data_IF_373268411150
#
_entry.id   IF_373268411150
#
_cell.length_a   1.000
_cell.length_b   1.000
_cell.length_c   1.000
_cell.angle_alpha   90.00
_cell.angle_beta   90.00
_cell.angle_gamma   90.00
#
_symmetry.space_group_name_H-M   'P 1'
#
loop_
_entity.id
_entity.type
_entity.pdbx_description
1 polymer ?
#
# COMPACT_ATOMS: atom_id res chain seq x y z
N UNK A 1 4.00 7.73 29.34
CA UNK A 1 4.11 6.23 29.27
C UNK A 1 5.17 5.88 28.26
N UNK A 2 5.53 4.82 27.91
CA UNK A 2 6.82 4.51 26.21
C UNK A 2 5.17 4.25 25.18
N UNK A 3 5.67 5.11 24.17
CA UNK A 3 4.84 5.30 23.02
C UNK A 3 4.78 3.92 21.99
N UNK A 4 4.11 3.32 21.90
CA UNK A 4 3.59 2.09 20.97
C UNK A 4 2.69 2.21 20.09
N UNK A 5 3.07 1.39 18.71
CA UNK A 5 2.76 0.90 17.33
C UNK A 5 1.99 0.16 17.22
N UNK A 6 0.95 0.53 16.48
CA UNK A 6 -0.22 -0.67 16.18
C UNK A 6 -0.35 -0.80 14.98
N UNK A 7 -0.08 -2.24 14.76
CA UNK A 7 0.48 -2.78 13.19
C UNK A 7 -0.90 -3.61 12.62
N UNK A 8 -1.52 -2.79 11.48
CA UNK A 8 -2.80 -3.10 11.05
C UNK A 8 -2.05 -3.90 9.87
N UNK A 9 -2.47 -5.22 9.77
CA UNK A 9 -2.26 -6.36 8.44
C UNK A 9 -3.04 -7.14 7.98
N UNK A 10 -3.86 -7.20 6.53
CA UNK A 10 -4.81 -8.19 6.43
C UNK A 10 -4.14 -9.53 6.23
N UNK A 11 -5.29 -10.27 6.36
CA UNK A 11 -4.78 -11.58 5.94
C UNK A 11 -6.35 -11.55 4.53
N UNK A 12 -6.31 -12.25 3.81
CA UNK A 12 -6.75 -12.63 2.79
C UNK A 12 -6.67 -14.30 2.16
N UNK A 13 -7.06 -15.36 2.73
CA UNK A 13 -6.50 -16.37 2.38
C UNK A 13 -4.99 -17.01 2.88
N UNK A 14 -4.13 -16.23 3.20
CA UNK A 14 -2.83 -16.19 3.73
C UNK A 14 -2.50 -16.19 5.04
N UNK A 15 -3.05 -17.30 5.73
CA UNK A 15 -3.00 -17.61 6.92
C UNK A 15 -1.22 -18.08 7.25
N UNK A 16 -0.49 -18.79 6.83
CA UNK A 16 1.03 -18.88 6.69
C UNK A 16 1.61 -17.59 6.63
N UNK A 17 1.32 -17.15 5.87
CA UNK A 17 2.51 -15.85 6.14
C UNK A 17 1.69 -14.67 6.70
N UNK A 18 0.98 -14.80 7.42
CA UNK A 18 0.38 -13.95 8.60
C UNK A 18 0.90 -14.59 9.59
N UNK A 19 1.17 -15.99 9.93
CA UNK A 19 1.85 -16.51 10.94
C UNK A 19 3.18 -16.02 10.86
N UNK A 20 3.79 -16.29 9.58
CA UNK A 20 5.15 -16.17 9.27
C UNK A 20 5.69 -14.54 10.11
N UNK A 21 4.77 -13.66 9.93
CA UNK A 21 4.76 -11.99 10.48
C UNK A 21 4.80 -11.72 11.76
N UNK A 22 3.77 -12.61 12.36
CA UNK A 22 3.96 -12.79 13.84
C UNK A 22 4.85 -13.39 13.89
N UNK A 23 4.94 -14.32 14.08
CA UNK A 23 6.60 -15.54 14.60
C UNK A 23 8.34 -14.03 14.47
N UNK A 24 8.16 -13.80 13.20
CA UNK A 24 8.92 -12.52 13.08
C UNK A 24 9.37 -11.25 14.23
N UNK A 25 8.14 -10.84 13.95
CA UNK A 25 7.84 -9.74 14.94
C UNK A 25 7.79 -10.63 16.76
N UNK A 26 7.58 -11.45 16.76
CA UNK A 26 7.81 -11.69 18.29
C UNK A 26 9.17 -12.30 18.51
N UNK A 27 9.80 -12.63 17.50
CA UNK A 27 11.57 -12.95 17.82
C UNK A 27 12.28 -11.58 17.45
N UNK A 28 12.33 -10.63 16.42
CA UNK A 28 13.16 -10.11 16.44
C UNK A 28 12.56 -8.37 17.05
N UNK A 29 11.42 -8.32 17.09
CA UNK A 29 11.02 -6.34 17.88
C UNK A 29 10.87 -6.65 19.43
N UNK A 30 11.51 -5.28 19.62
CA UNK A 30 11.20 -5.03 21.13
C UNK A 30 10.56 -3.35 21.42
N UNK A 31 9.94 -2.82 20.85
CA UNK A 31 9.57 -1.73 20.63
C UNK A 31 8.00 -1.71 20.94
N UNK A 32 7.86 -1.34 21.84
CA UNK A 32 5.96 -2.00 22.62
C UNK A 32 5.05 -1.74 21.00
N UNK A 33 4.44 -3.08 20.61
CA UNK A 33 3.82 -3.19 19.90
C UNK A 33 2.43 -3.89 20.17
N UNK A 34 1.38 -3.34 18.98
CA UNK A 34 0.17 -4.67 19.36
C UNK A 34 -0.31 -5.18 17.51
N UNK A 35 -0.68 -6.22 17.22
CA UNK A 35 -1.24 -6.74 15.70
C UNK A 35 -2.23 -6.40 15.75
N UNK A 36 -3.17 -5.76 15.25
CA UNK A 36 -4.63 -5.89 14.41
C UNK A 36 -4.44 -6.62 13.47
N UNK A 37 -5.18 -7.73 13.18
CA UNK A 37 -5.41 -8.74 11.83
C UNK A 37 -6.64 -8.33 11.78
N UNK A 38 -6.77 -7.84 10.51
CA UNK A 38 -8.20 -8.20 9.67
C UNK A 38 -8.44 -9.28 8.60
N UNK A 39 -8.90 -9.92 9.20
CA UNK A 39 -9.58 -11.38 8.45
C UNK A 39 -10.45 -10.59 7.11
N UNK A 40 -9.93 -10.56 5.62
CA UNK A 40 -10.79 -9.50 4.78
C UNK A 40 -11.97 -10.14 4.36
N UNK A 41 -12.48 -11.55 4.46
CA UNK A 41 -13.21 -12.48 3.89
C UNK A 41 -13.36 -13.32 3.58
N UNK A 42 -11.67 -14.09 4.45
CA UNK A 42 -11.02 -15.35 4.03
C UNK A 42 -12.17 -16.33 3.93
N UNK A 43 -11.74 -17.37 3.41
CA UNK A 43 -13.12 -18.33 3.11
C UNK A 43 -12.87 -19.89 4.60
N UNK A 44 -11.70 -19.52 4.80
CA UNK A 44 -11.43 -20.60 6.01
C UNK A 44 -11.04 -19.89 7.30
N UNK A 45 -12.11 -19.36 7.75
CA UNK A 45 -12.00 -18.24 8.48
C UNK A 45 -11.59 -18.82 10.25
N UNK A 46 -12.09 -20.59 10.42
CA UNK A 46 -11.61 -21.12 11.54
C UNK A 46 -10.60 -21.57 11.71
N UNK A 47 -9.63 -21.26 10.88
CA UNK A 47 -8.09 -21.40 11.50
C UNK A 47 -7.42 -20.27 12.21
N UNK A 48 -8.03 -19.40 12.73
CA UNK A 48 -7.29 -18.72 13.46
C UNK A 48 -7.18 -18.20 14.87
N UNK A 49 -7.55 -19.71 14.91
CA UNK A 49 -7.21 -20.21 16.29
C UNK A 49 -6.21 -20.22 17.34
N UNK A 50 -5.03 -20.84 16.05
CA UNK A 50 -3.76 -20.86 16.03
C UNK A 50 -3.30 -19.13 16.36
N UNK A 51 -3.44 -18.20 15.79
CA UNK A 51 -2.85 -17.20 16.60
C UNK A 51 -3.00 -16.46 18.08
N UNK A 52 -3.99 -17.05 18.74
CA UNK A 52 -4.44 -16.96 20.14
C UNK A 52 -3.07 -17.17 21.02
N UNK A 53 -1.89 -17.95 20.18
CA UNK A 53 -0.63 -18.62 21.00
C UNK A 53 -0.04 -17.32 21.59
N UNK A 54 0.49 -16.51 20.54
CA UNK A 54 1.24 -15.31 20.64
C UNK A 54 1.39 -14.05 21.25
N UNK A 55 1.76 -13.69 22.15
CA UNK A 55 2.45 -12.53 22.38
C UNK A 55 3.51 -11.31 21.90
N UNK A 56 2.36 -10.49 21.84
CA UNK A 56 1.11 -10.03 22.30
C UNK A 56 0.26 -11.01 21.49
N UNK A 57 -0.84 -11.07 22.01
CA UNK A 57 -1.88 -11.67 20.97
C UNK A 57 -2.64 -10.32 20.95
N UNK A 58 -2.39 -11.45 19.33
CA UNK A 58 -3.13 -10.69 18.26
C UNK A 58 -4.29 -10.51 18.62
N UNK A 59 -5.22 -9.05 18.07
CA UNK A 59 -6.45 -8.39 17.94
C UNK A 59 -6.76 -9.03 16.19
N UNK A 60 -8.01 -9.87 16.19
CA UNK A 60 -8.48 -10.16 15.28
C UNK A 60 -9.55 -9.89 14.80
N UNK A 61 -9.96 -8.74 13.73
CA UNK A 61 -11.16 -8.55 13.33
C UNK A 61 -11.49 -9.25 11.62
N UNK A 62 -12.82 -9.39 11.75
CA UNK A 62 -13.98 -10.22 10.36
C UNK A 62 -14.46 -9.00 10.24
N UNK A 63 -13.82 -9.40 8.74
CA UNK A 63 -15.00 -9.02 7.72
C UNK A 63 -15.25 -9.71 6.77
N UNK A 64 -17.21 -9.81 6.51
CA UNK A 64 -17.51 -10.75 5.51
C UNK A 64 -17.76 -10.63 4.68
N UNK A 65 -16.71 -9.79 4.19
CA UNK A 65 -16.50 -9.63 2.45
C UNK A 65 -15.13 -8.71 2.37
N UNK A 66 -14.56 -9.36 1.22
CA UNK A 66 -13.44 -8.69 0.78
C UNK A 66 -13.47 -7.08 0.15
N UNK A 67 -12.74 -6.95 1.49
CA UNK A 67 -12.72 -4.54 1.21
C UNK A 67 -11.87 -4.07 0.02
N UNK A 68 -11.24 -4.93 0.00
CA UNK A 68 -9.81 -4.68 -0.91
C UNK A 68 -8.94 -4.16 0.54
N UNK A 69 -7.71 -3.94 -0.53
CA UNK A 69 -6.64 -3.39 -0.01
C UNK A 69 -7.06 -1.74 1.36
N UNK A 70 -7.19 -0.63 1.21
CA UNK A 70 -7.96 0.29 1.72
C UNK A 70 -8.79 0.58 2.62
N UNK A 71 -10.18 -0.86 2.76
CA UNK A 71 -10.76 -1.10 2.98
C UNK A 71 -10.53 -1.98 4.27
N UNK A 72 -9.94 -3.17 3.67
CA UNK A 72 -9.60 -3.83 4.73
C UNK A 72 -8.84 -3.15 5.69
N UNK A 73 -7.48 -2.14 5.71
CA UNK A 73 -5.86 -1.50 6.20
C UNK A 73 -7.28 -0.14 7.20
N UNK A 74 -8.19 0.33 6.67
CA UNK A 74 -9.29 1.22 7.33
C UNK A 74 -10.12 0.84 8.23
N UNK A 75 -10.61 -0.59 8.17
CA UNK A 75 -11.34 -0.99 9.12
C UNK A 75 -10.45 -1.38 10.56
N UNK A 76 -8.96 -1.33 10.81
CA UNK A 76 -8.36 -1.77 11.47
C UNK A 76 -7.76 -0.23 12.43
N UNK A 77 -8.11 0.54 11.90
CA UNK A 77 -8.10 1.92 12.25
C UNK A 77 -8.79 2.24 13.77
N UNK A 78 -9.94 1.87 13.93
CA UNK A 78 -10.62 2.01 15.01
C UNK A 78 -10.11 1.04 16.49
N UNK A 79 -9.30 0.05 16.30
CA UNK A 79 -8.70 -0.87 17.17
C UNK A 79 -7.40 -0.23 17.54
N UNK A 80 -6.87 0.09 17.26
CA UNK A 80 -5.22 1.06 16.95
C UNK A 80 -5.55 2.10 18.37
N UNK A 81 -4.82 1.29 19.18
CA UNK A 81 -4.43 2.49 20.62
C UNK A 81 -3.02 2.52 20.63
N UNK A 82 -2.13 2.44 19.86
CA UNK A 82 -0.67 3.33 19.27
C UNK A 82 -0.79 4.86 19.32
N UNK A 83 0.60 5.19 19.47
CA UNK A 83 0.53 6.93 18.93
C UNK A 83 1.01 6.27 17.54
N UNK A 84 1.26 5.31 16.85
CA UNK A 84 1.58 5.34 15.40
C UNK A 84 0.78 4.08 15.10
N UNK A 85 0.69 4.10 13.81
CA UNK A 85 -0.03 3.22 12.96
C UNK A 85 0.70 2.60 12.16
N UNK A 86 1.44 1.11 11.72
CA UNK A 86 2.03 0.58 10.89
C UNK A 86 1.50 0.08 10.54
N UNK A 87 0.59 0.20 9.03
CA UNK A 87 0.13 -0.75 7.47
C UNK A 87 1.16 -1.43 7.23
N UNK A 88 1.07 -2.99 7.54
CA UNK A 88 2.05 -3.93 6.97
C UNK A 88 1.32 -5.14 6.13
N UNK A 89 2.20 -5.30 5.04
CA UNK A 89 1.54 -6.59 4.33
C UNK A 89 2.03 -7.83 5.00
N UNK A 90 0.42 -8.73 5.18
CA UNK A 90 0.73 -9.96 6.02
C UNK A 90 1.82 -10.73 5.47
N UNK A 91 2.48 -10.69 4.10
CA UNK A 91 3.39 -11.52 3.40
C UNK A 91 5.06 -11.00 3.45
N UNK A 92 4.88 -10.08 5.06
CA UNK A 92 6.23 -9.22 4.89
C UNK A 92 7.39 -10.39 6.32
N UNK A 93 8.26 -9.94 6.34
CA UNK A 93 9.29 -10.78 7.62
C UNK A 93 10.03 -9.49 8.36
N UNK A 94 10.36 -9.63 9.32
CA UNK A 94 11.95 -8.76 9.77
C UNK A 94 12.74 -9.54 10.34
N UNK A 95 14.21 -9.38 9.78
CA UNK A 95 15.03 -10.08 10.75
C UNK A 95 15.45 -9.25 11.77
N UNK A 96 15.36 -8.22 12.00
CA UNK A 96 16.02 -7.05 12.94
C UNK A 96 14.73 -5.63 13.20
N UNK A 97 15.16 -5.44 14.70
CA UNK A 97 13.73 -4.46 15.11
C UNK A 97 13.85 -3.25 14.18
N UNK A 98 12.38 -3.07 13.84
CA UNK A 98 12.55 -2.07 12.83
C UNK A 98 11.61 -0.37 13.35
N UNK A 99 10.56 -0.93 14.22
CA UNK A 99 9.65 0.27 14.83
C UNK A 99 10.15 1.45 15.53
N UNK A 100 11.05 1.44 16.22
CA UNK A 100 12.07 2.50 16.89
C UNK A 100 12.95 3.04 16.29
N UNK A 101 13.17 2.82 14.99
CA UNK A 101 13.50 3.73 13.63
C UNK A 101 12.56 4.61 13.09
N UNK A 102 11.78 3.48 12.71
CA UNK A 102 10.48 4.28 12.19
C UNK A 102 9.50 5.52 12.81
N UNK A 103 9.64 5.12 14.44
CA UNK A 103 8.73 6.10 14.90
C UNK A 103 9.62 7.18 15.33
N UNK A 104 11.20 7.06 15.51
CA UNK A 104 12.08 7.59 15.81
C UNK A 104 12.18 9.27 14.35
N UNK A 105 11.98 8.69 13.40
CA UNK A 105 12.18 9.10 11.82
C UNK A 105 10.87 10.23 12.34
N UNK A 106 9.51 9.56 12.54
CA UNK A 106 8.14 10.37 12.50
C UNK A 106 8.44 11.98 13.97
N UNK A 107 9.17 11.23 15.22
CA UNK A 107 9.38 12.38 16.47
C UNK A 107 10.05 12.99 16.02
N UNK A 108 11.25 13.01 15.00
CA UNK A 108 12.31 13.92 14.78
C UNK A 108 12.09 15.41 13.74
N UNK A 109 11.16 14.77 13.11
CA UNK A 109 10.25 15.75 11.92
C UNK A 109 9.27 15.69 11.58
N UNK A 110 8.24 17.08 12.52
CA UNK A 110 7.02 17.40 12.61
C UNK A 110 6.47 17.06 10.99
N UNK A 111 7.29 17.42 10.03
CA UNK A 111 7.17 17.54 8.31
C UNK A 111 6.50 16.19 8.19
N UNK A 112 7.24 14.97 8.44
CA UNK A 112 7.19 13.80 7.61
C UNK A 112 6.02 13.23 8.03
N UNK A 113 4.94 13.23 7.14
CA UNK A 113 3.31 12.47 7.76
C UNK A 113 3.44 11.00 7.36
N UNK A 114 4.46 10.62 6.76
CA UNK A 114 4.65 9.08 6.53
C UNK A 114 5.99 8.22 6.08
N UNK A 115 6.11 7.30 6.64
CA UNK A 115 7.48 6.80 6.81
C UNK A 115 7.39 5.60 5.91
N UNK A 116 8.45 5.15 5.35
CA UNK A 116 7.69 3.86 4.99
C UNK A 116 9.71 3.14 4.91
N UNK A 117 10.05 1.92 5.22
CA UNK A 117 11.24 1.09 5.50
C UNK A 117 11.74 0.82 4.12
N UNK A 118 13.14 0.28 4.34
CA UNK A 118 13.85 -0.30 2.85
C UNK A 118 12.87 -1.75 2.44
N UNK A 119 12.11 -2.07 2.06
CA UNK A 119 11.71 -3.70 1.12
C UNK A 119 12.98 -4.03 0.19
N UNK A 120 12.89 -5.13 0.65
CA UNK A 120 13.70 -6.42 0.18
C UNK A 120 12.80 -7.40 -0.31
N UNK A 121 13.04 -8.35 -1.29
CA UNK A 121 12.70 -9.37 -1.81
C UNK A 121 12.74 -10.57 -0.43
N UNK A 122 11.78 -11.55 -0.18
CA UNK A 122 11.73 -12.60 0.77
C UNK A 122 12.01 -13.72 -0.65
N UNK A 123 13.22 -14.98 -0.74
CA UNK A 123 14.15 -15.10 0.66
C UNK A 123 15.60 -14.97 0.08
N UNK A 124 15.45 -14.08 -1.19
CA UNK A 124 16.77 -13.22 -1.36
C UNK A 124 17.75 -12.01 -0.65
N UNK A 125 17.11 -12.00 0.21
CA UNK A 125 17.25 -10.78 1.41
C UNK A 125 18.07 -9.24 1.01
N UNK A 126 18.80 -9.55 -0.40
CA UNK A 126 19.60 -8.83 -1.07
C UNK A 126 19.36 -8.08 -2.25
N UNK A 127 17.93 -8.29 -3.05
CA UNK A 127 17.25 -7.81 -3.89
C UNK A 127 16.31 -7.16 -3.50
N UNK A 128 16.16 -5.77 -3.96
CA UNK A 128 15.76 -4.39 -3.54
C UNK A 128 14.04 -4.48 -4.23
N UNK A 129 13.20 -4.37 -3.84
CA UNK A 129 11.95 -4.06 -4.39
C UNK A 129 11.35 -2.42 -4.05
N UNK A 130 12.09 -1.99 -3.07
CA UNK A 130 11.98 -0.14 -2.26
C UNK A 130 13.09 0.01 -1.69
N UNK A 131 13.25 1.09 -1.88
CA UNK A 131 14.34 2.03 -0.80
C UNK A 131 13.60 4.16 -1.54
N UNK A 132 12.55 3.72 -1.77
CA UNK A 132 12.15 5.51 -2.01
C UNK A 132 11.50 5.08 -3.39
N UNK A 133 11.00 5.98 -4.03
CA UNK A 133 10.25 6.28 -5.24
C UNK A 133 10.59 8.02 -5.96
N UNK A 134 9.80 7.36 -7.55
CA UNK A 134 10.14 8.78 -7.99
C UNK A 134 9.14 9.71 -7.86
N UNK A 135 9.13 10.71 -8.58
CA UNK A 135 7.58 11.56 -8.54
C UNK A 135 6.75 10.52 -9.72
N UNK A 136 5.45 10.90 -9.49
CA UNK A 136 4.61 10.24 -10.62
C UNK A 136 4.88 11.10 -12.27
N UNK A 137 4.87 10.35 -13.36
CA UNK A 137 4.71 11.47 -14.47
C UNK A 137 3.29 11.61 -14.56
N UNK A 138 2.84 12.90 -14.84
CA UNK A 138 1.60 13.70 -15.09
C UNK A 138 1.23 12.91 -16.27
N UNK A 139 1.71 12.46 -17.50
CA UNK A 139 1.00 12.34 -18.61
C UNK A 139 1.40 10.37 -18.60
N UNK A 140 1.73 9.75 -18.05
CA UNK A 140 1.81 8.55 -17.60
C UNK A 140 1.38 7.69 -16.95
N UNK A 141 0.80 8.59 -15.95
CA UNK A 141 1.04 8.11 -14.61
C UNK A 141 2.03 6.82 -14.52
N UNK A 142 3.43 7.10 -14.13
CA UNK A 142 3.67 5.54 -13.63
C UNK A 142 4.88 6.71 -13.00
N UNK A 143 5.44 5.83 -11.90
CA UNK A 143 6.76 6.08 -11.10
C UNK A 143 7.00 5.07 -11.05
N UNK A 144 8.77 4.65 -10.29
CA UNK A 144 9.44 3.85 -10.44
C UNK A 144 9.72 3.83 -9.00
N UNK A 145 10.13 2.73 -8.60
CA UNK A 145 10.60 2.72 -7.19
C UNK A 145 12.08 2.37 -7.36
N UNK A 146 13.18 3.55 -6.60
CA UNK A 146 14.35 3.29 -6.38
C UNK A 146 14.83 1.88 -6.11
N UNK A 147 15.77 1.59 -6.84
CA UNK A 147 16.82 0.11 -6.70
C UNK A 147 15.32 -1.14 -6.65
N UNK A 148 14.53 -0.69 -7.57
CA UNK A 148 13.79 -1.93 -7.51
C UNK A 148 14.02 -2.75 -8.34
N UNK A 149 14.33 -4.40 -8.17
CA UNK A 149 15.05 -5.89 -8.63
C UNK A 149 17.06 -5.52 -8.68
N UNK A 150 17.36 -4.87 -8.01
CA UNK A 150 18.50 -4.25 -8.04
C UNK A 150 19.30 -4.91 -6.65
N UNK A 151 20.41 -5.66 -6.25
CA UNK A 151 21.46 -5.69 -5.24
C UNK A 151 21.85 -4.41 -4.32
N UNK A 152 21.19 -4.72 -3.29
CA UNK A 152 21.92 -4.04 -2.13
C UNK A 152 23.01 -4.16 -1.56
N UNK A 153 23.78 -3.41 -1.89
CA UNK A 153 25.45 -3.22 -1.60
C UNK A 153 25.45 -2.23 -0.97
N UNK A 154 24.93 -1.64 -0.25
CA UNK A 154 25.19 -0.26 0.76
C UNK A 154 24.81 1.13 0.15
N UNK A 155 24.45 0.89 -1.53
CA UNK A 155 24.17 2.39 -2.50
C UNK A 155 22.56 2.48 -1.31
N UNK A 156 21.75 2.28 -0.68
CA UNK A 156 20.57 2.69 -0.50
C UNK A 156 20.37 3.32 0.89
N UNK A 157 21.58 2.93 1.68
CA UNK A 157 21.26 3.22 2.85
C UNK A 157 21.48 4.22 3.74
N UNK A 158 20.94 5.05 2.45
CA UNK A 158 20.69 6.81 3.14
C UNK A 158 19.40 7.32 3.32
N UNK A 159 18.93 7.42 4.32
CA UNK A 159 17.31 8.16 4.41
C UNK A 159 16.98 9.36 3.80
N UNK A 160 16.05 9.46 3.25
CA UNK A 160 15.67 10.86 2.77
C UNK A 160 14.18 10.64 2.12
N UNK A 161 13.70 12.41 2.23
CA UNK A 161 12.43 12.56 1.25
C UNK A 161 12.25 11.49 0.06
N UNK A 162 11.21 11.20 -0.06
CA UNK A 162 10.44 10.32 -1.34
C UNK A 162 9.03 11.05 -1.56
N UNK A 163 8.73 10.75 -3.37
CA UNK A 163 7.62 10.80 -3.70
C UNK A 163 6.45 9.99 -2.70
N UNK A 164 6.76 8.63 -2.95
CA UNK A 164 5.77 7.63 -2.53
C UNK A 164 6.23 6.85 -1.24
N UNK A 165 5.26 5.97 -0.59
CA UNK A 165 5.53 5.18 0.81
C UNK A 165 4.90 3.95 -0.55
N UNK A 166 6.06 2.60 0.05
CA UNK A 166 5.67 1.56 -0.37
C UNK A 166 4.13 0.77 0.13
N UNK A 167 3.18 0.60 -0.41
CA UNK A 167 2.23 -0.11 0.43
C UNK A 167 2.54 -1.79 1.20
N UNK A 168 3.37 -2.13 0.92
CA UNK A 168 4.12 -2.75 1.92
C UNK A 168 4.23 -2.94 3.24
N UNK A 169 4.47 -1.51 3.45
CA UNK A 169 4.59 -0.76 5.15
C UNK A 169 5.13 0.63 4.85
N UNK A 170 4.27 1.28 5.78
CA UNK A 170 3.79 2.36 5.84
C UNK A 170 3.70 2.61 7.08
N UNK A 171 4.08 3.50 8.14
CA UNK A 171 3.97 4.46 9.10
C UNK A 171 3.52 5.44 9.12
N UNK A 172 2.79 5.94 9.93
CA UNK A 172 2.21 7.05 10.27
C UNK A 172 2.04 7.94 11.74
N UNK A 173 1.48 8.76 11.94
CA UNK A 173 1.16 8.89 13.68
C UNK A 173 -0.43 8.99 13.51
N UNK A 174 -0.96 8.25 14.39
CA UNK A 174 -2.06 7.79 14.68
C UNK A 174 -3.07 9.09 14.45
N UNK A 175 -2.72 10.29 15.09
CA UNK A 175 -3.06 11.90 15.52
C UNK A 175 -2.90 12.52 14.35
N UNK A 176 -2.21 11.89 13.25
CA UNK A 176 -2.26 12.38 11.49
C UNK A 176 -3.25 12.29 11.15
N UNK A 177 -4.62 10.99 10.90
CA UNK A 177 -4.91 10.68 10.16
C UNK A 177 -6.19 11.95 10.02
N UNK A 178 -6.41 12.57 11.05
CA UNK A 178 -7.79 13.43 11.10
C UNK A 178 -7.35 14.65 10.04
N UNK A 179 -5.56 14.89 9.48
CA UNK A 179 -5.47 15.78 8.97
C UNK A 179 -5.21 15.66 6.83
N UNK A 180 -5.09 14.37 7.14
CA UNK A 180 -5.05 13.53 5.20
C UNK A 180 -6.18 12.51 5.20
N UNK A 181 -6.90 12.26 6.09
CA UNK A 181 -8.32 11.50 5.97
C UNK A 181 -7.59 9.76 5.66
N UNK A 182 -8.35 8.94 5.58
CA UNK A 182 -8.04 7.44 5.53
C UNK A 182 -7.59 7.28 4.07
N UNK A 183 -7.39 5.79 4.15
CA UNK A 183 -6.94 5.58 2.25
C UNK A 183 -8.26 5.57 1.57
N UNK A 184 -7.92 5.88 0.62
CA UNK A 184 -9.21 6.02 -0.71
C UNK A 184 -9.77 4.54 -0.99
N UNK A 185 -10.79 4.14 -0.42
CA UNK A 185 -11.51 2.80 -0.71
C UNK A 185 -11.62 2.19 -2.52
N UNK A 186 -12.20 3.42 -3.10
CA UNK A 186 -12.42 2.94 -4.45
C UNK A 186 -12.33 2.70 -5.01
N UNK A 187 -10.70 2.49 -4.90
CA UNK A 187 -9.65 1.84 -5.91
C UNK A 187 -10.01 0.67 -5.12
N UNK A 188 -10.10 -0.55 -4.41
CA UNK A 188 -9.73 -1.34 -4.06
C UNK A 188 -8.67 -2.60 -3.95
N UNK A 189 -7.72 -1.73 -4.87
CA UNK A 189 -6.43 -2.73 -5.18
C UNK A 189 -5.90 -1.82 -6.30
N UNK A 190 -4.69 -1.08 -5.87
CA UNK A 190 -3.47 -0.35 -6.39
C UNK A 190 -3.93 0.52 -6.62
N UNK A 191 -3.27 1.63 -6.48
CA UNK A 191 -3.35 3.30 -6.39
C UNK A 191 -4.13 3.90 -5.06
N UNK A 192 -4.19 3.03 -4.23
CA UNK A 192 -4.91 3.89 -3.00
C UNK A 192 -3.84 4.51 -2.43
N UNK A 193 -2.56 3.55 -2.13
CA UNK A 193 -1.52 4.12 -1.27
C UNK A 193 -0.72 5.50 -1.82
N UNK A 194 -0.66 5.57 -3.40
CA UNK A 194 -0.09 6.47 -4.08
C UNK A 194 -1.36 7.56 -3.94
N UNK A 195 -2.17 7.76 -4.00
CA UNK A 195 -3.35 8.35 -3.73
C UNK A 195 -3.45 8.89 -2.35
N UNK A 196 -3.02 7.96 -1.62
CA UNK A 196 -3.00 8.81 -0.03
C UNK A 196 -1.80 9.28 0.20
N UNK A 197 -0.75 8.60 -0.40
CA UNK A 197 0.41 9.79 -0.47
C UNK A 197 0.46 11.05 -0.94
N UNK A 198 -0.36 11.51 -2.28
CA UNK A 198 -1.06 12.69 -2.56
C UNK A 198 -1.67 13.07 -1.33
N UNK A 199 -2.87 12.82 -0.44
CA UNK A 199 -3.31 13.40 0.34
C UNK A 199 -2.57 13.95 1.38
N UNK A 200 -1.50 12.97 2.18
CA UNK A 200 -0.40 13.45 2.87
C UNK A 200 0.19 15.02 2.67
N UNK A 201 0.93 14.39 1.26
CA UNK A 201 1.34 16.13 0.64
C UNK A 201 0.69 17.45 0.71
N UNK A 202 -0.90 16.84 0.29
CA UNK A 202 -1.54 18.36 0.33
C UNK A 202 -1.97 18.54 1.61
N UNK A 203 -1.71 17.77 2.60
CA UNK A 203 -1.92 17.76 3.83
C UNK A 203 -0.76 18.61 4.41
N UNK A 204 0.07 19.43 3.53
CA UNK A 204 2.02 19.89 4.05
C UNK A 204 2.71 19.32 4.47
N UNK A 205 2.33 17.58 4.51
CA UNK A 205 3.66 16.49 5.47
C UNK A 205 3.96 16.46 3.75
N UNK A 206 5.11 15.08 4.59
CA UNK A 206 5.79 14.91 3.58
C UNK A 206 6.06 13.34 3.75
N UNK A 207 6.79 12.67 2.68
CA UNK A 207 7.25 10.93 2.90
C UNK A 207 8.15 10.71 2.65
N UNK A 208 9.00 9.75 3.93
CA UNK A 208 9.96 9.87 4.52
C UNK A 208 10.66 8.55 3.77
N UNK A 209 11.77 7.54 3.39
CA UNK A 209 11.83 6.76 3.42
C UNK A 209 13.10 6.52 4.12
N UNK A 210 13.17 5.46 5.38
CA UNK A 210 13.95 5.29 6.52
C UNK A 210 14.85 3.93 5.80
N UNK A 211 15.82 4.57 5.93
CA UNK A 211 17.08 3.15 5.34
C UNK A 211 17.52 2.28 6.15
N UNK A 212 17.23 2.64 7.83
CA UNK A 212 17.73 1.38 8.99
C UNK A 212 16.99 0.72 8.98
N UNK A 213 15.57 0.68 8.39
CA UNK A 213 14.62 -0.31 8.70
C UNK A 213 14.30 -1.12 7.48
N UNK A 214 14.56 -2.52 7.59
CA UNK A 214 14.39 -3.43 6.49
C UNK A 214 12.96 -4.50 6.79
N UNK A 215 12.03 -4.24 5.71
CA UNK A 215 11.22 -5.40 5.67
C UNK A 215 11.26 -5.83 4.27
N UNK A 216 11.06 -7.65 4.70
CA UNK A 216 11.47 -8.31 3.57
C UNK A 216 10.11 -8.88 3.08
N UNK A 217 9.75 -9.01 1.96
CA UNK A 217 8.59 -8.79 1.36
C UNK A 217 8.32 -10.09 0.26
N UNK A 218 7.58 -10.89 0.83
CA UNK A 218 7.86 -12.35 0.09
C UNK A 218 7.13 -12.10 -1.80
N UNK A 219 5.99 -11.22 -1.59
CA UNK A 219 4.98 -11.05 -2.77
C UNK A 219 4.54 -12.39 -3.28
N UNK A 220 3.98 -12.54 -2.19
CA UNK A 220 3.14 -13.51 -2.21
C UNK A 220 2.33 -13.65 -3.34
N UNK A 221 2.21 -14.62 -4.46
CA UNK A 221 1.15 -14.30 -5.25
C UNK A 221 -0.20 -14.23 -5.08
N UNK A 222 -0.77 -13.65 -3.97
CA UNK A 222 -2.73 -13.37 -4.25
C UNK A 222 -3.14 -12.98 -5.49
N UNK A 223 -2.84 -12.47 -6.26
CA UNK A 223 -3.19 -11.89 -7.39
C UNK A 223 -2.32 -12.18 -8.73
N UNK A 224 -1.21 -13.22 -8.24
CA UNK A 224 -0.50 -12.93 -9.74
C UNK A 224 0.14 -12.16 -10.40
N UNK A 225 1.48 -12.26 -11.24
CA UNK A 225 1.64 -11.23 -11.65
C UNK A 225 1.37 -11.50 -12.97
N UNK A 226 0.48 -10.80 -13.81
CA UNK A 226 0.24 -10.50 -15.23
C UNK A 226 -1.49 -10.70 -14.87
N UNK A 227 -1.83 -10.60 -13.50
CA UNK A 227 -3.39 -11.49 -14.52
C UNK A 227 -4.29 -10.33 -14.76
N UNK A 228 -5.76 -10.72 -15.09
CA UNK A 228 -6.42 -10.23 -15.71
C UNK A 228 -7.19 -9.07 -14.70
N UNK A 229 -7.27 -9.58 -13.11
CA UNK A 229 -7.29 -8.64 -12.01
C UNK A 229 -6.39 -7.29 -11.85
N UNK A 230 -5.33 -7.71 -12.13
CA UNK A 230 -4.05 -6.69 -12.19
C UNK A 230 -4.07 -6.05 -13.66
N UNK A 231 -4.79 -6.09 -14.31
CA UNK A 231 -4.95 -5.53 -15.84
C UNK A 231 -5.85 -4.35 -15.39
N UNK A 232 -6.66 -4.91 -15.29
CA UNK A 232 -8.17 -4.63 -14.95
C UNK A 232 -8.04 -3.09 -14.14
N UNK A 233 -7.56 -3.57 -12.76
CA UNK A 233 -7.45 -2.38 -11.83
C UNK A 233 -6.55 -1.27 -12.06
N UNK A 234 -5.26 -1.72 -12.76
CA UNK A 234 -4.27 -0.61 -13.03
C UNK A 234 -4.74 -0.32 -14.13
N UNK A 235 -5.52 -0.12 -15.07
CA UNK A 235 -5.74 0.32 -16.18
C UNK A 235 -7.31 1.45 -15.65
N UNK A 236 -8.70 1.28 -14.50
CA UNK A 236 -9.44 1.51 -14.47
C UNK A 236 -8.58 2.81 -13.02
N UNK A 237 -7.61 2.51 -12.35
CA UNK A 237 -7.58 3.07 -11.78
C UNK A 237 -6.52 4.20 -11.84
N UNK A 238 -5.94 4.05 -12.92
CA UNK A 238 -5.02 5.19 -13.80
C UNK A 238 -5.47 6.67 -13.95
N UNK A 239 -6.94 6.10 -14.47
CA UNK A 239 -7.55 7.40 -14.36
C UNK A 239 -8.11 8.23 -13.59
N UNK A 240 -8.52 7.16 -12.55
CA UNK A 240 -9.36 7.81 -11.16
C UNK A 240 -8.50 8.83 -10.55
N UNK A 241 -6.89 7.93 -10.35
CA UNK A 241 -5.54 8.70 -9.92
C UNK A 241 -5.69 9.89 -10.55
N UNK A 242 -5.17 9.73 -11.89
CA UNK A 242 -5.27 11.69 -12.76
C UNK A 242 -6.32 12.48 -12.41
N UNK A 243 -7.70 12.05 -11.88
CA UNK A 243 -8.97 13.04 -11.84
C UNK A 243 -8.76 13.41 -10.03
N UNK A 244 -8.40 12.54 -9.14
CA UNK A 244 -7.78 12.81 -8.18
C UNK A 244 -6.48 13.98 -7.46
N UNK A 245 -5.67 13.70 -8.29
CA UNK A 245 -4.44 13.65 -7.69
C UNK A 245 -3.41 14.64 -8.74
N UNK A 246 -4.25 15.29 -10.05
CA UNK A 246 -3.52 15.93 -10.69
C UNK A 246 -4.55 17.01 -10.52
N UNK A 247 -3.90 18.23 -10.23
CA UNK A 247 -4.43 19.40 -9.50
C UNK A 247 -4.83 20.14 -11.45
N UNK A 248 -4.05 20.41 -12.39
CA UNK A 248 -4.27 21.14 -13.06
C UNK A 248 -4.97 20.83 -14.71
N UNK A 249 -6.12 20.83 -15.20
CA UNK A 249 -6.99 20.71 -15.95
C UNK A 249 -6.44 20.15 -17.43
N UNK A 250 -5.60 20.77 -17.84
CA UNK A 250 -4.27 20.32 -18.99
C UNK A 250 -3.86 19.22 -19.03
N UNK A 251 -2.83 19.17 -18.02
CA UNK A 251 -1.80 18.02 -17.69
C UNK A 251 -3.16 16.93 -17.27
N UNK A 252 -4.20 16.95 -16.82
CA UNK A 252 -5.20 15.39 -16.50
C UNK A 252 -5.68 15.45 -17.55
N UNK A 253 -6.16 16.21 -19.07
CA UNK A 253 -6.57 16.05 -20.38
C UNK A 253 -5.35 15.22 -21.04
N UNK A 254 -4.26 15.37 -21.11
CA UNK A 254 -3.24 15.04 -21.38
C UNK A 254 -2.99 13.81 -21.34
N UNK A 255 -2.90 13.47 -19.64
CA UNK A 255 -2.65 11.82 -19.06
C UNK A 255 -4.25 11.40 -19.59
N UNK A 256 -5.30 11.56 -19.38
CA UNK A 256 -6.25 11.06 -20.29
C UNK A 256 -6.43 10.60 -21.66
N UNK A 257 -5.76 11.85 -22.38
CA UNK A 257 -5.41 11.24 -23.85
C UNK A 257 -4.31 10.74 -24.29
N UNK A 258 -3.57 10.22 -23.39
CA UNK A 258 -2.22 9.37 -23.29
C UNK A 258 -2.40 7.99 -23.03
N UNK A 259 -3.43 7.77 -22.11
CA UNK A 259 -3.75 6.87 -21.46
C UNK A 259 -4.50 6.23 -22.54
N UNK A 260 -5.66 6.78 -23.28
CA UNK A 260 -6.68 6.32 -24.05
C UNK A 260 -6.21 5.79 -25.37
N UNK A 261 -5.42 6.55 -26.34
CA UNK A 261 -5.23 6.63 -27.35
C UNK A 261 -3.63 6.16 -27.75
N UNK A 262 -3.21 6.15 -26.59
CA UNK A 262 -1.45 5.58 -27.08
C UNK A 262 -1.22 4.50 -26.25
N UNK A 263 -1.71 4.68 -24.66
CA UNK A 263 -1.22 3.55 -23.78
C UNK A 263 -1.98 2.36 -24.03
N UNK A 264 -3.22 2.55 -24.27
CA UNK A 264 -4.58 1.25 -24.39
C UNK A 264 -3.65 0.42 -25.46
N UNK A 265 -4.35 1.35 -26.74
CA UNK A 265 -3.95 0.59 -28.24
C UNK A 265 -2.19 0.02 -28.17
N UNK A 266 -1.11 0.39 -27.89
CA UNK A 266 -0.47 -0.34 -27.62
C UNK A 266 -0.12 -1.59 -26.81
N UNK A 267 -1.00 -1.71 -25.32
CA UNK A 267 -1.23 -3.09 -24.47
C UNK A 267 -2.12 -3.93 -24.99
N UNK A 268 -2.87 -3.20 -26.19
CA UNK A 268 -4.04 -4.56 -26.81
C UNK A 268 -3.12 -4.72 -27.87
N UNK A 269 -2.34 -4.01 -28.62
CA UNK A 269 -1.69 -4.90 -29.34
C UNK A 269 -0.39 -5.70 -28.88
N UNK A 270 0.20 -5.77 -27.65
CA UNK A 270 0.85 -6.51 -27.00
C UNK A 270 0.24 -7.70 -26.57
N UNK A 271 -0.80 -7.41 -26.12
CA UNK A 271 -1.52 -8.80 -26.03
C UNK A 271 -2.38 -9.52 -27.01
N UNK A 272 -2.72 -9.13 -27.90
CA UNK A 272 -2.95 -9.38 -29.36
C UNK A 272 -1.98 -10.34 -29.98
N UNK A 273 -0.60 -9.64 -30.18
CA UNK A 273 0.29 -10.72 -30.78
C UNK A 273 0.94 -11.91 -29.71
N UNK A 274 0.50 -11.43 -28.19
CA UNK A 274 1.33 -12.75 -27.31
C UNK A 274 -0.08 -13.91 -27.03
N UNK A 275 -1.15 -13.83 -27.90
CA UNK A 275 -2.32 -14.57 -27.51
C UNK A 275 -2.56 -14.27 -25.93
N UNK A 276 -2.64 -13.47 -25.52
CA UNK A 276 -3.18 -13.15 -24.62
C UNK A 276 -5.09 -13.00 -24.46
N UNK A 277 -5.61 -13.26 -24.73
CA UNK A 277 -7.18 -12.88 -24.94
C UNK A 277 -7.76 -12.50 -23.50
N UNK A 278 -7.98 -13.33 -22.18
CA UNK A 278 -8.05 -13.22 -21.27
C UNK A 278 -7.55 -11.76 -20.40
N UNK A 279 -6.49 -11.13 -21.09
CA UNK A 279 -6.22 -9.76 -20.57
C UNK A 279 -6.32 -8.77 -21.11
N UNK A 280 -7.18 -9.07 -22.57
CA UNK A 280 -7.82 -8.02 -23.43
C UNK A 280 -9.35 -7.23 -23.14
N UNK A 281 -9.67 -8.80 -22.41
CA UNK A 281 -11.23 -8.47 -22.11
C UNK A 281 -11.02 -7.42 -20.94
N UNK A 282 -9.93 -7.35 -19.54
CA UNK A 282 -9.82 -7.19 -18.45
C UNK A 282 -8.70 -5.63 -18.94
N UNK A 283 -8.82 -5.58 -20.04
CA UNK A 283 -8.16 -3.99 -20.43
C UNK A 283 -8.97 -3.02 -20.94
N UNK A 284 -9.94 -4.37 -21.44
CA UNK A 284 -10.95 -3.23 -22.12
C UNK A 284 -12.19 -2.60 -20.69
N UNK A 285 -12.18 -3.66 -20.09
CA UNK A 285 -13.59 -3.27 -18.78
C UNK A 285 -12.68 -2.21 -18.24
N UNK A 286 -11.50 -1.95 -18.32
CA UNK A 286 -10.83 -1.63 -17.12
C UNK A 286 -10.52 -0.03 -17.50
N UNK A 287 -10.49 0.13 -18.93
CA UNK A 287 -10.68 1.14 -19.20
C UNK A 287 -12.17 1.92 -19.55
N UNK A 288 -13.24 1.18 -19.93
CA UNK A 288 -14.46 1.71 -19.80
C UNK A 288 -15.47 1.90 -18.37
N UNK A 289 -14.76 0.97 -17.54
CA UNK A 289 -15.09 1.84 -16.01
C UNK A 289 -14.46 3.02 -15.50
N UNK A 290 -12.94 3.03 -15.60
CA UNK A 290 -11.88 4.03 -15.41
C UNK A 290 -12.57 5.41 -16.45
N UNK A 291 -13.29 5.37 -17.25
CA UNK A 291 -14.00 6.22 -17.96
C UNK A 291 -15.39 6.60 -17.97
N UNK A 292 -16.23 5.96 -16.96
CA UNK A 292 -17.08 5.92 -16.37
C UNK A 292 -16.97 6.54 -14.97
N UNK A 293 -16.24 6.26 -14.17
CA UNK A 293 -15.64 6.46 -13.14
C UNK A 293 -15.32 8.01 -12.96
N UNK A 294 -14.72 8.60 -13.83
CA UNK A 294 -14.20 9.56 -13.92
C UNK A 294 -15.13 10.90 -14.16
N UNK A 295 -16.16 9.81 -15.28
CA UNK A 295 -17.49 11.30 -15.23
C UNK A 295 -18.61 11.42 -14.01
N UNK A 296 -18.52 10.19 -13.15
CA UNK A 296 -19.34 9.94 -12.08
C UNK A 296 -19.08 11.63 -11.17
N UNK A 297 -19.87 12.14 -10.73
CA UNK A 297 -19.49 13.09 -9.73
C UNK A 297 -19.19 12.27 -8.33
N UNK A 298 -18.19 12.01 -8.08
CA UNK A 298 -17.83 11.15 -7.25
C UNK A 298 -17.56 12.20 -5.60
N UNK A 299 -18.86 11.95 -5.23
CA UNK A 299 -18.41 13.03 -3.80
C UNK A 299 -18.00 12.17 -2.47
N UNK A 300 -16.69 12.49 -2.82
CA UNK A 300 -15.48 11.59 -1.74
C UNK A 300 -14.94 12.49 -0.50
N UNK A 301 -15.88 13.51 -0.64
CA UNK A 301 -15.67 14.60 0.50
C UNK A 301 -16.65 14.74 1.52
N UNK A 302 -17.46 13.92 2.10
CA UNK A 302 -18.81 14.38 2.69
C UNK A 302 -19.38 13.19 3.61
N UNK A 303 -18.15 12.23 4.00
CA UNK A 303 -18.44 10.77 4.69
C UNK A 303 -17.54 10.79 6.23
N UNK A 304 -16.61 12.14 6.08
CA UNK A 304 -16.30 12.48 7.01
C UNK A 304 -17.05 12.95 8.72
N UNK A 305 -17.72 13.99 8.52
CA UNK A 305 -18.45 14.79 9.10
C UNK A 305 -19.54 14.25 10.31
N UNK A 306 -19.72 13.08 10.05
CA UNK A 306 -21.01 12.26 10.72
C UNK A 306 -20.65 10.85 11.27
N UNK A 307 -19.78 11.62 11.98
CA UNK A 307 -19.69 10.00 13.25
C UNK A 307 -18.55 10.88 14.31
#
# INVERSE_FOLDING_TARGET
MAKKVSIITINYNGKDDTVDLIESFGRYETYPYEIIIIDNGSKNYGEHHVLSKYSPKPIVIRSDKNLGFAGGNNLGIPYADGDYILFLNNDTIIDQPILENLARALDNNPQIGCVSPKIACWPEKKQLQYSGSTPMSPVTLRNENIGFGQTDTGQFNKSRYTAFAHGAAMMIRTTDIKKFGMMPEFYFLYYEELDWCVQIRRAGLKIWYEATSTVYHKESMSVGKQSPLQVYYHTRNRLLFAKRSIDKRDERIYAYIYQTLVAFPKRLSIYLVKGKFRLIGALGKGLINGLIAINKDMNYGKELSSH
#
